data_IF_409770469366
#
_entry.id   IF_409770469366
#
_cell.length_a   1.000
_cell.length_b   1.000
_cell.length_c   1.000
_cell.angle_alpha   90.00
_cell.angle_beta   90.00
_cell.angle_gamma   90.00
#
_symmetry.space_group_name_H-M   'P 1'
#
loop_
_entity.id
_entity.type
_entity.pdbx_description
1 polymer ?
#
# COMPACT_ATOMS: atom_id res chain seq x y z
N UNK A 1 -3.61 29.64 13.93
CA UNK A 1 -3.80 28.22 13.70
C UNK A 1 -3.63 27.10 12.87
N UNK A 2 -3.74 28.00 11.47
CA UNK A 2 -3.14 27.03 10.43
C UNK A 2 -1.98 26.15 10.74
N UNK A 3 -0.65 27.07 11.18
CA UNK A 3 0.83 26.11 11.43
C UNK A 3 0.73 25.07 12.62
N UNK A 4 -0.15 25.05 13.01
CA UNK A 4 -0.17 23.78 14.07
C UNK A 4 -0.70 22.24 13.15
N UNK A 5 -1.68 22.36 12.48
CA UNK A 5 -2.27 21.41 11.34
C UNK A 5 -0.47 21.01 10.17
N UNK A 6 -0.04 22.00 9.79
CA UNK A 6 1.00 22.01 8.85
C UNK A 6 2.24 21.00 9.58
N UNK A 7 2.61 20.99 10.55
CA UNK A 7 3.29 20.31 11.56
C UNK A 7 3.25 19.05 12.17
N UNK A 8 1.93 19.11 12.11
CA UNK A 8 1.23 17.49 12.39
C UNK A 8 1.30 16.78 11.24
N UNK A 9 0.55 17.20 10.27
CA UNK A 9 1.03 16.19 8.95
C UNK A 9 2.23 16.37 8.35
N UNK A 10 3.18 16.92 8.17
CA UNK A 10 4.68 16.47 8.17
C UNK A 10 5.14 15.58 8.91
N UNK A 11 5.03 15.91 10.15
CA UNK A 11 5.65 14.54 11.34
C UNK A 11 4.63 13.30 10.71
N UNK A 12 3.50 13.32 10.46
CA UNK A 12 2.71 12.28 10.24
C UNK A 12 3.38 11.49 9.20
N UNK A 13 3.73 12.29 7.82
CA UNK A 13 4.63 12.14 6.82
C UNK A 13 5.36 11.32 7.33
N UNK A 14 6.25 12.09 7.50
CA UNK A 14 7.74 11.70 8.13
C UNK A 14 7.70 10.23 9.13
N UNK A 15 6.99 10.03 10.37
CA UNK A 15 6.43 8.64 10.82
C UNK A 15 6.10 7.52 9.34
N UNK A 16 5.19 7.78 8.98
CA UNK A 16 4.55 7.49 8.01
C UNK A 16 6.10 6.56 6.99
N UNK A 17 6.88 7.30 6.11
CA UNK A 17 7.94 7.00 5.83
C UNK A 17 9.20 6.16 6.29
N UNK A 18 8.79 6.41 7.48
CA UNK A 18 10.33 6.08 8.00
C UNK A 18 9.90 4.49 8.43
N UNK A 19 8.53 4.27 9.10
CA UNK A 19 7.91 2.84 9.26
C UNK A 19 7.94 2.09 8.18
N UNK A 20 7.99 2.82 6.68
CA UNK A 20 8.06 2.11 5.37
C UNK A 20 9.32 1.45 5.20
N UNK A 21 9.88 2.32 5.32
CA UNK A 21 11.53 2.49 5.04
C UNK A 21 12.42 1.48 6.28
N UNK A 22 11.94 1.07 7.05
CA UNK A 22 12.13 0.55 8.30
C UNK A 22 11.91 -1.12 7.81
N UNK A 23 10.56 -0.71 7.26
CA UNK A 23 9.76 -2.62 6.66
C UNK A 23 10.57 -2.77 5.75
N UNK A 24 10.91 -2.10 4.93
CA UNK A 24 11.59 -2.15 2.93
C UNK A 24 12.99 -2.83 3.70
N UNK A 25 13.50 -1.98 4.62
CA UNK A 25 15.31 -2.23 5.00
C UNK A 25 15.04 -3.81 5.98
N UNK A 26 13.78 -3.99 6.93
CA UNK A 26 13.63 -5.42 7.72
C UNK A 26 13.57 -6.35 6.60
N UNK A 27 12.48 -6.06 5.45
CA UNK A 27 12.45 -7.26 4.48
C UNK A 27 13.60 -7.56 3.38
N UNK A 28 14.38 -6.41 3.44
CA UNK A 28 15.85 -6.59 2.80
C UNK A 28 17.14 -7.75 3.62
N UNK A 29 16.85 -7.38 4.99
CA UNK A 29 17.79 -8.11 5.54
C UNK A 29 17.65 -9.67 6.09
N UNK A 30 16.65 -9.77 5.82
CA UNK A 30 15.88 -11.10 5.71
C UNK A 30 16.45 -12.27 5.17
N UNK A 31 16.61 -13.78 5.64
CA UNK A 31 17.20 -14.60 4.23
C UNK A 31 16.23 -14.91 3.26
N UNK A 32 17.04 -14.91 1.79
CA UNK A 32 16.33 -14.53 0.59
C UNK A 32 14.89 -15.65 0.20
N UNK A 33 15.33 -16.56 1.02
CA UNK A 33 13.84 -17.71 1.03
C UNK A 33 12.90 -17.36 1.99
N UNK A 34 12.82 -16.92 2.71
CA UNK A 34 11.69 -15.57 3.70
C UNK A 34 11.10 -14.59 2.82
N UNK A 35 12.57 -13.94 2.20
CA UNK A 35 12.08 -12.78 1.41
C UNK A 35 10.94 -13.37 0.44
N UNK A 36 11.50 -14.05 -0.59
CA UNK A 36 10.56 -14.39 -1.46
C UNK A 36 9.30 -14.85 -1.26
N UNK A 37 8.93 -15.81 0.01
CA UNK A 37 8.14 -16.41 0.65
C UNK A 37 7.04 -15.01 0.79
N UNK A 38 7.45 -14.25 1.70
CA UNK A 38 7.14 -13.08 2.13
C UNK A 38 6.23 -11.63 0.79
N UNK A 39 7.18 -11.81 -0.13
CA UNK A 39 7.14 -11.11 -1.33
C UNK A 39 5.95 -12.32 -2.46
N UNK A 40 5.98 -12.93 -2.31
CA UNK A 40 4.84 -13.94 -3.07
C UNK A 40 3.71 -13.91 -2.42
N UNK A 41 3.27 -13.54 -1.58
CA UNK A 41 1.95 -13.48 -0.03
C UNK A 41 1.47 -12.38 -0.21
N UNK A 42 2.78 -11.43 -0.07
CA UNK A 42 2.59 -9.79 -0.22
C UNK A 42 2.19 -9.20 -1.39
N UNK A 43 2.37 -9.04 -2.47
CA UNK A 43 2.53 -8.76 -4.05
C UNK A 43 0.87 -9.00 -4.43
N UNK A 44 0.42 -10.07 -4.22
CA UNK A 44 -1.12 -10.69 -4.42
C UNK A 44 -2.20 -9.93 -3.47
N UNK A 45 -1.56 -9.80 -2.01
CA UNK A 45 -2.41 -9.45 -1.58
C UNK A 45 -2.79 -8.08 -0.59
N UNK A 46 -1.37 -7.55 -0.61
CA UNK A 46 -1.00 -6.42 0.08
C UNK A 46 -1.75 -5.29 -0.13
N UNK A 47 -1.25 -4.96 -1.77
CA UNK A 47 -1.41 -3.54 -2.25
C UNK A 47 -2.98 -3.37 -2.29
N UNK A 48 -3.99 -4.36 -2.92
CA UNK A 48 -5.66 -4.32 -3.13
C UNK A 48 -6.27 -4.44 -2.12
N UNK A 49 -6.12 -4.87 -1.14
CA UNK A 49 -6.65 -5.49 -0.22
C UNK A 49 -7.27 -4.11 1.05
N UNK A 50 -6.40 -2.85 0.53
CA UNK A 50 -6.97 -1.51 1.16
C UNK A 50 -7.78 -0.94 0.56
N UNK A 51 -7.37 -1.09 -0.88
CA UNK A 51 -9.07 -0.68 -2.09
C UNK A 51 -10.17 -1.56 -1.75
N UNK A 52 -10.13 -3.00 -2.04
CA UNK A 52 -11.10 -3.75 -1.99
C UNK A 52 -11.87 -3.82 -0.94
N UNK A 53 -11.56 -4.15 0.02
CA UNK A 53 -12.23 -3.95 1.16
C UNK A 53 -13.51 -2.60 1.66
N UNK A 54 -13.36 -1.48 0.44
CA UNK A 54 -13.62 -0.40 0.44
C UNK A 54 -14.77 -0.25 -0.05
N UNK A 55 -15.09 -1.67 -1.16
CA UNK A 55 -16.34 -2.32 -1.81
C UNK A 55 -17.62 -2.89 -0.90
N UNK A 56 -17.01 -3.04 0.66
CA UNK A 56 -17.77 -3.83 1.29
C UNK A 56 -18.93 -4.97 0.32
N UNK A 57 -17.76 -5.84 -0.15
CA UNK A 57 -18.39 -7.05 -1.12
C UNK A 57 -19.03 -8.57 0.00
N UNK A 58 -20.51 -8.83 -0.48
CA UNK A 58 -21.08 -9.18 0.09
C UNK A 58 -20.31 -10.89 0.46
N UNK A 59 -19.49 -11.19 -0.69
CA UNK A 59 -18.97 -12.46 -1.05
C UNK A 59 -17.56 -12.71 -0.99
N UNK A 60 -17.05 -13.10 0.24
CA UNK A 60 -15.36 -13.27 0.71
C UNK A 60 -14.79 -13.54 -0.98
N UNK A 61 -15.04 -14.64 -1.38
CA UNK A 61 -14.43 -15.40 -2.07
C UNK A 61 -14.18 -14.28 -3.26
N UNK A 62 -15.83 -13.41 -3.82
CA UNK A 62 -15.48 -12.43 -4.86
C UNK A 62 -14.29 -11.13 -4.31
N UNK A 63 -14.31 -10.71 -2.69
CA UNK A 63 -13.30 -9.99 -2.31
C UNK A 63 -11.80 -10.20 -2.53
N UNK A 64 -11.37 -11.78 -2.09
CA UNK A 64 -10.28 -12.25 -2.32
C UNK A 64 -9.93 -12.40 -4.09
N UNK A 65 -10.52 -12.84 -4.63
CA UNK A 65 -10.68 -12.83 -6.22
C UNK A 65 -9.93 -11.46 -7.04
N UNK A 66 -11.30 -10.16 -6.02
CA UNK A 66 -11.04 -8.52 -6.53
C UNK A 66 -9.71 -7.99 -6.05
N UNK A 67 -9.36 -8.52 -4.58
CA UNK A 67 -8.11 -7.79 -4.30
C UNK A 67 -6.69 -8.67 -4.75
N UNK A 68 -6.77 -9.54 -5.26
CA UNK A 68 -5.78 -10.03 -6.16
C UNK A 68 -5.38 -10.09 -7.66
N UNK A 69 -6.62 -9.41 -7.70
CA UNK A 69 -7.06 -8.85 -9.24
C UNK A 69 -5.91 -7.27 -9.15
N UNK A 70 -6.69 -6.53 -8.47
CA UNK A 70 -6.42 -5.11 -7.71
C UNK A 70 -4.75 -5.42 -7.66
N UNK A 71 -4.29 -6.09 -6.65
CA UNK A 71 -3.28 -5.88 -6.26
C UNK A 71 -1.79 -6.65 -7.30
N UNK A 72 -2.64 -7.18 -8.25
CA UNK A 72 -1.46 -7.80 -9.68
C UNK A 72 -1.22 -6.74 -10.49
N UNK A 73 -2.77 -6.08 -10.52
CA UNK A 73 -3.02 -4.43 -11.74
C UNK A 73 -1.97 -3.19 -10.90
N UNK A 74 -2.05 -3.26 -9.68
CA UNK A 74 -1.10 -1.88 -9.09
C UNK A 74 0.79 -2.54 -9.05
N UNK A 75 0.72 -3.42 -9.23
CA UNK A 75 2.26 -4.34 -9.23
C UNK A 75 2.79 -4.15 -10.51
N UNK A 76 1.79 -4.58 -11.49
CA UNK A 76 2.14 -4.45 -12.91
C UNK A 76 2.32 -2.78 -13.33
N UNK A 77 0.85 -2.34 -13.00
CA UNK A 77 1.11 -0.34 -13.28
C UNK A 77 2.50 0.18 -12.74
N UNK A 78 2.90 -0.07 -11.73
CA UNK A 78 4.46 0.32 -10.73
C UNK A 78 5.71 0.03 -11.80
N UNK A 79 5.38 -1.47 -11.81
CA UNK A 79 6.72 -2.19 -12.46
C UNK A 79 6.33 -1.27 -13.97
N UNK A 80 5.24 -1.37 -14.77
CA UNK A 80 5.85 -0.28 -15.70
C UNK A 80 6.10 0.84 -15.57
N UNK A 81 5.66 1.99 -14.82
CA UNK A 81 6.16 3.19 -14.44
C UNK A 81 7.36 3.36 -14.24
N UNK A 82 7.98 2.15 -13.70
CA UNK A 82 9.14 2.37 -13.60
C UNK A 82 10.47 2.01 -14.08
N UNK A 83 9.93 1.03 -15.17
CA UNK A 83 10.61 0.59 -16.91
C UNK A 83 10.43 1.96 -17.05
N UNK A 84 9.38 2.69 -17.80
CA UNK A 84 9.19 3.28 -18.35
C UNK A 84 10.02 5.14 -18.31
N UNK A 85 9.92 5.36 -16.74
CA UNK A 85 10.74 6.11 -16.10
C UNK A 85 12.35 5.84 -16.07
N UNK A 86 12.89 4.64 -16.22
CA UNK A 86 14.43 4.11 -15.97
C UNK A 86 14.95 4.16 -14.65
N UNK A 87 13.80 3.95 -13.47
CA UNK A 87 13.27 4.36 -11.91
C UNK A 87 13.88 2.49 -11.61
N UNK A 88 13.90 1.37 -12.43
CA UNK A 88 13.60 0.24 -12.07
C UNK A 88 14.70 0.02 -10.77
N UNK A 89 14.17 -0.22 -9.81
CA UNK A 89 14.57 -0.63 -8.41
C UNK A 89 13.75 -1.54 -7.55
N UNK A 90 13.91 -2.89 -7.06
CA UNK A 90 13.39 -3.60 -5.71
C UNK A 90 12.69 -2.84 -4.84
N UNK A 91 13.53 -2.24 -4.19
CA UNK A 91 13.41 -1.17 -2.59
C UNK A 91 12.06 0.05 -3.49
N UNK A 92 12.42 0.59 -4.49
CA UNK A 92 11.41 1.78 -5.06
C UNK A 92 10.58 1.25 -5.39
N UNK A 93 10.44 0.14 -6.39
CA UNK A 93 8.88 -0.49 -6.40
C UNK A 93 7.88 -1.14 -5.03
N UNK A 94 8.85 -1.55 -4.26
CA UNK A 94 7.98 -2.24 -2.41
C UNK A 94 7.94 -0.39 -2.29
N UNK A 95 8.12 0.40 -2.00
CA UNK A 95 7.82 1.76 -1.51
C UNK A 95 6.50 2.57 -2.27
N UNK A 96 6.59 2.18 -3.69
CA UNK A 96 5.18 2.77 -4.16
C UNK A 96 4.50 2.00 -4.07
N UNK A 97 4.44 0.66 -4.25
CA UNK A 97 2.98 -0.12 -3.95
C UNK A 97 2.42 -0.08 -2.21
N UNK A 98 3.50 0.12 -1.43
CA UNK A 98 3.68 0.31 -0.15
C UNK A 98 2.61 1.88 0.15
N UNK A 99 3.28 2.89 -0.81
CA UNK A 99 2.76 4.46 -0.77
C UNK A 99 0.72 4.30 -0.95
N UNK A 100 0.82 3.65 -2.34
CA UNK A 100 -0.38 3.25 -2.73
C UNK A 100 -1.74 2.37 -1.90
N UNK A 101 -1.21 1.26 -1.16
CA UNK A 101 -1.96 1.10 -0.24
C UNK A 101 -2.21 1.37 0.65
N UNK A 102 -1.06 2.46 1.32
CA UNK A 102 -1.59 3.65 2.39
C UNK A 102 -2.19 4.25 1.66
N UNK A 103 -2.94 4.90 0.81
CA UNK A 103 -3.49 6.07 0.41
C UNK A 103 -4.66 5.48 0.24
N UNK A 104 -5.15 4.02 -0.41
CA UNK A 104 -6.21 3.33 -0.14
C UNK A 104 -6.37 2.83 1.01
N UNK A 105 -5.99 3.06 2.71
CA UNK A 105 -6.80 2.86 3.47
C UNK A 105 -6.88 4.22 3.98
N UNK A 106 -6.00 5.66 3.51
CA UNK A 106 -6.58 6.70 4.18
C UNK A 106 -7.68 7.06 3.30
N UNK A 107 -7.96 6.99 1.62
CA UNK A 107 -9.04 7.20 0.89
C UNK A 107 -10.25 6.20 2.00
N UNK A 108 -10.41 5.59 2.17
CA UNK A 108 -11.47 4.71 2.96
C UNK A 108 -11.27 5.60 4.06
N UNK A 109 -10.68 5.62 5.37
CA UNK A 109 -10.85 6.56 6.57
C UNK A 109 -11.97 7.80 6.15
N UNK A 110 -11.40 8.44 4.71
CA UNK A 110 -11.72 9.97 4.56
C UNK A 110 -13.09 9.51 4.38
N UNK A 111 -13.32 8.71 3.38
CA UNK A 111 -14.46 8.33 2.91
C UNK A 111 -15.67 8.08 4.13
N UNK A 112 -15.36 7.35 4.97
CA UNK A 112 -15.90 6.86 6.31
C UNK A 112 -16.35 8.27 7.12
N UNK A 113 -15.26 9.31 7.26
CA UNK A 113 -15.48 10.78 7.97
C UNK A 113 -16.25 11.09 7.37
N UNK A 114 -16.39 11.52 5.79
CA UNK A 114 -17.27 12.36 5.19
C UNK A 114 -18.66 11.71 4.95
N UNK A 115 -18.98 10.69 4.57
CA UNK A 115 -20.08 9.80 4.63
C UNK A 115 -21.02 9.37 5.89
N UNK A 116 -20.44 9.51 7.19
CA UNK A 116 -20.87 9.09 8.30
C UNK A 116 -21.10 7.73 8.54
N UNK A 117 -20.83 6.84 7.08
CA UNK A 117 -20.99 5.27 7.60
C UNK A 117 -19.56 5.10 8.24
N UNK A 118 -20.09 4.85 9.88
CA UNK A 118 -18.96 3.96 10.97
C UNK A 118 -18.89 2.45 10.18
N UNK A 119 -17.86 2.37 10.14
CA UNK A 119 -17.19 1.21 9.18
C UNK A 119 -17.68 -0.19 10.76
#
# INVERSE_FOLDING_TARGET
>A
MMTRMEGVLSLALLLIGGVLLAAVSDLISLPGWLRTCLTIVFVPYGPGHGWVKALKLPQPWLEFALTVAVSLALTLGVAMAMVNLDMWTVPGGLALLLSISTLGVFARRWRASVVGVEP
#
